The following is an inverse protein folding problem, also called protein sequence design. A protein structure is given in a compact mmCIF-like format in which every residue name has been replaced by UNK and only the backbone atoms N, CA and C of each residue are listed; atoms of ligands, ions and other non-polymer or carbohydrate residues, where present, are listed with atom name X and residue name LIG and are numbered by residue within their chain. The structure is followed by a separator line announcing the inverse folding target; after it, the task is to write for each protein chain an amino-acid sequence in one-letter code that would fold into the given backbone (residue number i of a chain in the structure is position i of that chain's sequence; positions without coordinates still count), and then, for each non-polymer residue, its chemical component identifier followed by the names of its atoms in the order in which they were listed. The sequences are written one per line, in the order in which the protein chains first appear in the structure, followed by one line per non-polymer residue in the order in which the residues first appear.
data_IF_667559370178
#
_entry.id   IF_667559370178
#
_cell.length_a   1.000
_cell.length_b   1.000
_cell.length_c   1.000
_cell.angle_alpha   90.00
_cell.angle_beta   90.00
_cell.angle_gamma   90.00
#
_symmetry.space_group_name_H-M   'P 1'
#
loop_
_entity.id
_entity.type
_entity.pdbx_description
1 polymer ?
#
# COMPACT_ATOMS: atom_id res chain seq x y z
N UNK A 1 -12.58 -42.79 -20.43
CA UNK A 1 -11.17 -42.25 -20.43
C UNK A 1 -11.33 -41.25 -19.26
N UNK A 2 -10.44 -41.90 -18.44
CA UNK A 2 -9.57 -41.39 -17.86
C UNK A 2 -9.31 -39.92 -17.11
N UNK A 3 -9.50 -39.46 -16.37
CA UNK A 3 -8.62 -39.64 -14.61
C UNK A 3 -7.22 -38.15 -14.62
N UNK A 4 -7.44 -37.80 -13.88
CA UNK A 4 -7.04 -37.67 -12.50
C UNK A 4 -6.98 -36.39 -11.37
N UNK A 5 -7.76 -35.81 -11.03
CA UNK A 5 -7.25 -34.78 -9.70
C UNK A 5 -5.55 -34.97 -8.95
N UNK A 6 -5.07 -34.18 -8.33
CA UNK A 6 -4.36 -34.47 -7.32
C UNK A 6 -3.94 -33.35 -6.27
N UNK A 7 -4.47 -32.90 -4.93
CA UNK A 7 -3.99 -32.23 -3.93
C UNK A 7 -2.93 -32.83 -3.10
N UNK A 8 -2.51 -31.45 -2.71
CA UNK A 8 -1.01 -32.06 -2.10
C UNK A 8 -1.17 -31.10 -0.71
N UNK A 9 -1.53 -31.85 0.46
CA UNK A 9 -1.20 -31.93 1.61
C UNK A 9 0.50 -32.45 1.95
N UNK A 10 1.24 -31.68 2.10
CA UNK A 10 2.51 -32.34 2.94
C UNK A 10 2.61 -32.56 4.10
N UNK A 11 2.54 -33.74 5.16
CA UNK A 11 2.99 -33.89 5.84
C UNK A 11 4.44 -34.42 5.87
N UNK A 12 5.44 -34.54 6.55
CA UNK A 12 6.67 -34.91 7.32
C UNK A 12 7.03 -36.66 6.88
N UNK A 13 7.55 -36.59 6.51
CA UNK A 13 8.67 -37.89 6.27
C UNK A 13 10.14 -37.84 6.51
N UNK A 14 11.12 -38.36 7.88
CA UNK A 14 12.04 -38.55 8.35
C UNK A 14 12.92 -39.33 7.33
N UNK A 15 13.90 -39.42 6.98
CA UNK A 15 15.63 -40.00 7.23
C UNK A 15 16.78 -39.71 7.08
N UNK A 16 17.22 -39.68 7.97
CA UNK A 16 18.50 -40.38 8.35
C UNK A 16 19.75 -39.43 9.05
N UNK A 17 20.33 -39.74 9.96
CA UNK A 17 21.13 -40.79 10.44
C UNK A 17 21.41 -41.09 11.91
N UNK A 18 21.63 -41.90 12.51
CA UNK A 18 21.75 -42.68 14.00
C UNK A 18 23.28 -42.78 13.24
N UNK A 19 24.04 -41.90 14.15
CA UNK A 19 25.64 -42.53 14.39
C UNK A 19 25.07 -43.16 15.91
N UNK A 20 25.44 -44.85 16.17
CA UNK A 20 25.70 -45.43 17.08
C UNK A 20 26.70 -45.19 18.02
N UNK A 21 26.68 -44.33 19.30
CA UNK A 21 27.38 -44.11 20.29
C UNK A 21 27.82 -45.60 20.95
N UNK A 22 29.01 -46.22 21.21
CA UNK A 22 29.37 -46.94 21.55
C UNK A 22 29.48 -47.41 22.57
N UNK A 23 28.36 -48.65 23.55
CA UNK A 23 28.62 -49.03 24.79
C UNK A 23 29.98 -49.22 25.55
N UNK A 24 30.55 -48.27 26.57
CA UNK A 24 31.38 -48.73 27.02
C UNK A 24 31.69 -50.18 28.02
N UNK A 25 32.35 -50.57 27.70
CA UNK A 25 32.40 -51.95 28.47
C UNK A 25 32.83 -51.90 30.41
N UNK A 26 31.68 -52.94 30.70
CA UNK A 26 32.13 -53.31 32.18
C UNK A 26 33.13 -54.09 32.55
N UNK A 27 34.18 -53.50 32.85
CA UNK A 27 35.11 -54.23 32.49
C UNK A 27 35.57 -54.86 34.95
N UNK A 28 34.91 -55.41 35.09
CA UNK A 28 34.92 -56.11 36.26
C UNK A 28 35.97 -57.12 36.76
N UNK A 29 37.05 -56.03 37.07
CA UNK A 29 38.62 -55.94 37.22
C UNK A 29 38.56 -56.35 38.61
N UNK A 30 38.65 -57.35 39.55
CA UNK A 30 38.51 -58.29 41.03
C UNK A 30 40.01 -58.42 40.71
N UNK A 31 41.03 -57.02 40.82
CA UNK A 31 42.12 -57.15 41.69
C UNK A 31 43.30 -55.95 41.51
N UNK A 32 43.40 -55.41 42.69
CA UNK A 32 44.38 -53.93 42.96
C UNK A 32 45.41 -54.29 42.69
N UNK A 33 46.36 -52.75 42.24
CA UNK A 33 47.57 -52.52 42.36
C UNK A 33 47.97 -51.80 43.32
N UNK A 34 48.82 -51.73 44.63
CA UNK A 34 48.82 -50.52 45.09
C UNK A 34 50.13 -49.51 44.57
N UNK A 35 50.15 -48.23 45.06
CA UNK A 35 50.70 -47.29 45.14
C UNK A 35 51.40 -46.34 44.07
N UNK A 36 50.73 -45.12 43.76
CA UNK A 36 51.22 -44.29 44.86
C UNK A 36 50.00 -42.72 44.43
N UNK A 37 50.10 -42.51 46.28
CA UNK A 37 49.26 -41.56 46.46
C UNK A 37 49.64 -40.19 46.03
N UNK A 38 48.86 -39.75 44.73
CA UNK A 38 48.77 -38.10 44.50
C UNK A 38 47.85 -38.01 45.09
N UNK A 39 47.76 -36.46 45.86
CA UNK A 39 46.79 -35.98 46.57
C UNK A 39 46.37 -35.06 45.32
N UNK A 40 45.12 -34.85 44.67
CA UNK A 40 44.59 -34.45 43.58
C UNK A 40 43.80 -33.43 44.69
N UNK A 41 43.91 -32.55 44.92
CA UNK A 41 42.84 -31.55 45.31
C UNK A 41 41.64 -31.54 44.57
N UNK A 42 40.88 -31.88 45.61
CA UNK A 42 39.19 -31.47 44.71
C UNK A 42 39.67 -30.10 44.43
N UNK A 43 39.06 -29.52 43.32
CA UNK A 43 39.32 -28.29 42.82
C UNK A 43 38.13 -27.55 43.27
N UNK A 44 38.15 -26.77 44.35
CA UNK A 44 37.08 -26.10 44.80
C UNK A 44 36.97 -25.10 43.86
N UNK A 45 35.44 -25.65 43.14
CA UNK A 45 34.52 -24.89 42.66
C UNK A 45 33.46 -23.85 43.43
N UNK A 46 34.06 -22.36 42.82
CA UNK A 46 33.85 -21.10 43.69
C UNK A 46 32.67 -20.84 43.07
N UNK A 47 31.58 -19.86 43.34
CA UNK A 47 30.35 -18.79 42.97
C UNK A 47 30.57 -18.69 42.06
N UNK A 48 32.08 -17.66 41.54
CA UNK A 48 32.45 -17.34 40.55
C UNK A 48 32.64 -17.97 39.74
N UNK A 49 32.72 -19.46 39.04
CA UNK A 49 32.77 -20.36 38.25
C UNK A 49 31.16 -20.64 37.83
N UNK A 50 30.15 -20.31 38.44
CA UNK A 50 28.51 -19.98 38.19
C UNK A 50 28.27 -18.49 38.12
N UNK A 51 29.16 -17.21 38.00
CA UNK A 51 28.83 -15.85 37.72
C UNK A 51 29.17 -15.67 35.98
N UNK A 52 27.90 -15.53 35.33
CA UNK A 52 28.41 -15.30 33.52
C UNK A 52 29.37 -14.44 33.37
N UNK A 53 30.32 -15.25 32.94
CA UNK A 53 31.27 -15.01 32.38
C UNK A 53 31.16 -14.57 30.95
N UNK A 54 31.09 -13.01 30.62
CA UNK A 54 30.86 -12.85 28.96
C UNK A 54 32.32 -13.33 28.33
N UNK A 55 32.21 -14.38 27.68
CA UNK A 55 33.05 -14.99 26.83
C UNK A 55 33.19 -14.25 25.39
N UNK A 56 34.32 -13.89 25.17
CA UNK A 56 34.45 -12.53 24.19
C UNK A 56 34.66 -12.83 22.96
N UNK A 57 33.88 -14.18 22.53
CA UNK A 57 33.41 -14.61 20.72
C UNK A 57 32.31 -15.24 21.30
N UNK A 58 31.48 -14.34 21.39
CA UNK A 58 29.52 -15.01 21.36
C UNK A 58 29.24 -14.29 19.75
N UNK A 59 28.96 -16.11 19.26
CA UNK A 59 28.81 -15.48 17.89
C UNK A 59 27.72 -15.11 17.49
N UNK A 60 27.39 -14.33 16.48
CA UNK A 60 26.17 -13.72 16.25
C UNK A 60 25.11 -13.99 16.35
N UNK A 61 24.91 -15.76 16.62
CA UNK A 61 23.75 -16.44 16.46
C UNK A 61 23.35 -16.83 18.34
N UNK A 62 24.52 -16.57 18.97
CA UNK A 62 23.72 -16.78 20.45
C UNK A 62 23.62 -15.37 21.25
N UNK A 63 23.78 -14.09 20.47
CA UNK A 63 23.52 -12.83 21.32
C UNK A 63 21.39 -12.61 21.26
N UNK A 64 20.78 -13.29 19.77
CA UNK A 64 19.28 -13.17 20.29
C UNK A 64 18.62 -14.35 21.33
N UNK A 65 19.58 -15.12 21.70
CA UNK A 65 19.05 -16.08 22.80
C UNK A 65 19.04 -16.01 24.13
N UNK A 66 20.06 -14.77 24.36
CA UNK A 66 20.08 -14.21 25.61
C UNK A 66 20.24 -12.51 26.42
N UNK A 67 20.13 -12.28 24.98
CA UNK A 67 19.67 -10.83 25.04
C UNK A 67 18.12 -10.11 24.21
N UNK A 68 17.63 -10.04 25.58
CA UNK A 68 16.12 -10.00 24.58
C UNK A 68 15.97 -8.65 23.53
N UNK A 69 16.56 -7.71 24.02
CA UNK A 69 16.95 -6.77 22.92
C UNK A 69 16.79 -6.70 21.45
N UNK A 70 18.24 -7.73 21.64
CA UNK A 70 18.66 -8.10 20.32
C UNK A 70 17.43 -9.10 19.93
N UNK A 71 16.95 -9.93 20.54
CA UNK A 71 15.66 -10.41 20.41
C UNK A 71 14.45 -9.97 19.46
N UNK A 72 14.34 -9.31 20.24
CA UNK A 72 13.83 -8.11 19.63
C UNK A 72 13.61 -7.33 18.41
N UNK A 73 14.91 -6.96 18.14
CA UNK A 73 15.43 -6.04 16.70
C UNK A 73 15.66 -7.22 16.00
N UNK A 74 15.67 -8.34 16.02
CA UNK A 74 15.72 -10.00 14.98
C UNK A 74 14.33 -9.92 14.52
N UNK A 75 13.25 -10.28 15.33
CA UNK A 75 11.72 -10.23 15.19
C UNK A 75 11.35 -8.84 14.52
N UNK A 76 11.63 -7.69 14.59
CA UNK A 76 11.22 -6.43 14.39
C UNK A 76 11.59 -6.52 12.71
N UNK A 77 13.27 -6.53 12.06
CA UNK A 77 12.98 -6.77 11.11
C UNK A 77 12.45 -8.19 10.01
N UNK A 78 12.82 -9.36 10.84
CA UNK A 78 12.59 -10.57 10.44
C UNK A 78 10.77 -10.95 11.69
N UNK A 79 10.07 -10.83 11.31
CA UNK A 79 9.01 -11.58 12.23
C UNK A 79 9.14 -13.23 11.91
N UNK A 80 8.84 -13.26 13.44
CA UNK A 80 9.25 -14.65 14.18
C UNK A 80 10.82 -15.18 14.52
N UNK A 81 11.94 -14.48 14.48
CA UNK A 81 13.11 -14.77 14.17
C UNK A 81 13.59 -14.81 15.40
N UNK A 82 13.42 -13.69 16.23
CA UNK A 82 13.98 -14.22 17.73
C UNK A 82 12.79 -15.86 18.68
N UNK A 83 11.61 -15.63 17.99
CA UNK A 83 10.93 -17.24 18.87
C UNK A 83 12.43 -18.33 18.13
N UNK A 84 12.46 -18.13 16.69
CA UNK A 84 13.11 -18.85 16.16
C UNK A 84 14.72 -19.49 16.84
N UNK A 85 15.07 -18.27 16.84
CA UNK A 85 17.05 -18.57 17.93
C UNK A 85 16.48 -19.36 19.36
N UNK A 86 15.30 -18.90 19.69
CA UNK A 86 14.77 -19.14 21.31
C UNK A 86 14.13 -20.84 20.90
N UNK A 87 13.83 -21.44 19.96
CA UNK A 87 13.80 -22.39 19.79
C UNK A 87 11.94 -22.56 19.66
N UNK A 88 11.31 -21.93 19.66
CA UNK A 88 9.99 -21.50 19.88
C UNK A 88 9.08 -21.80 17.98
N UNK A 89 9.33 -22.52 17.66
CA UNK A 89 9.06 -22.71 16.33
C UNK A 89 8.00 -22.71 16.01
N UNK A 90 6.94 -22.86 16.37
CA UNK A 90 5.65 -22.83 15.88
C UNK A 90 5.16 -21.57 16.09
N UNK A 91 5.63 -20.49 16.90
CA UNK A 91 5.29 -19.17 16.94
C UNK A 91 6.25 -18.53 15.97
N UNK A 92 7.36 -18.77 16.00
CA UNK A 92 8.16 -18.16 14.33
C UNK A 92 7.27 -19.08 13.21
N UNK A 93 7.57 -19.95 12.68
CA UNK A 93 5.99 -20.62 12.03
C UNK A 93 4.90 -19.76 11.56
N UNK A 94 3.81 -19.46 12.89
CA UNK A 94 2.83 -18.08 12.54
C UNK A 94 3.29 -16.98 12.06
N UNK A 95 4.46 -16.44 12.67
CA UNK A 95 4.42 -14.83 12.14
C UNK A 95 5.10 -14.90 10.73
N UNK A 96 5.97 -15.50 10.81
CA UNK A 96 6.22 -15.97 8.87
C UNK A 96 5.66 -16.09 8.42
N UNK A 97 4.75 -17.00 8.38
CA UNK A 97 3.68 -17.21 7.26
C UNK A 97 2.63 -16.11 7.55
N UNK A 98 2.33 -15.26 8.17
CA UNK A 98 1.67 -13.92 7.99
C UNK A 98 2.65 -13.32 7.33
N UNK A 99 3.73 -13.27 7.47
CA UNK A 99 4.63 -12.27 6.49
C UNK A 99 4.47 -12.43 5.15
N UNK A 100 4.76 -13.96 4.89
CA UNK A 100 4.97 -14.48 3.88
C UNK A 100 3.55 -14.17 2.66
N UNK A 101 2.25 -14.83 3.43
CA UNK A 101 1.18 -14.84 3.11
C UNK A 101 0.95 -12.98 2.78
N UNK A 102 1.16 -12.13 3.51
CA UNK A 102 0.83 -10.57 3.15
C UNK A 102 1.47 -9.98 2.37
N UNK A 103 2.83 -10.15 2.07
CA UNK A 103 3.99 -9.58 1.08
C UNK A 103 3.30 -10.49 -0.41
N UNK A 104 2.98 -11.94 -0.62
CA UNK A 104 2.83 -11.92 -1.74
C UNK A 104 1.03 -11.39 -1.99
N UNK A 105 0.24 -11.51 -1.61
CA UNK A 105 -0.96 -10.68 -1.62
C UNK A 105 -0.72 -9.38 -1.82
N UNK A 106 0.08 -8.43 -1.35
CA UNK A 106 0.23 -6.83 -1.36
C UNK A 106 1.15 -6.90 -2.75
N UNK A 107 1.97 -7.95 -2.67
CA UNK A 107 2.74 -6.98 -4.51
C UNK A 107 1.99 -7.69 -5.90
N UNK A 108 0.76 -8.87 -4.98
CA UNK A 108 0.02 -8.64 -6.34
C UNK A 108 -1.32 -7.84 -6.83
N UNK A 109 -1.62 -7.25 -5.09
CA UNK A 109 -2.50 -6.22 -5.59
C UNK A 109 -1.61 -4.95 -6.11
N UNK A 110 -0.73 -4.71 -5.65
CA UNK A 110 0.21 -3.49 -6.59
C UNK A 110 0.50 -3.62 -7.69
N UNK A 111 0.71 -4.95 -7.90
CA UNK A 111 1.06 -4.86 -9.50
C UNK A 111 -0.35 -5.10 -10.05
N UNK A 112 -1.03 -5.60 -9.64
CA UNK A 112 -2.64 -5.58 -10.30
C UNK A 112 -3.41 -3.95 -10.64
N UNK A 113 -3.01 -3.46 -9.50
CA UNK A 113 -3.34 -2.24 -9.14
C UNK A 113 -2.59 -0.99 -10.23
N UNK A 114 -1.52 -0.59 -10.57
CA UNK A 114 -0.17 -0.64 -11.51
C UNK A 114 -1.17 -0.75 -13.20
N UNK A 115 -1.28 -2.50 -13.16
CA UNK A 115 -1.74 -2.67 -14.42
C UNK A 115 -3.03 -1.97 -15.13
N UNK A 116 -4.03 -1.57 -13.91
CA UNK A 116 -5.13 -1.27 -14.12
C UNK A 116 -5.05 0.55 -14.24
N UNK A 117 -3.90 1.02 -13.63
CA UNK A 117 -3.86 2.48 -13.50
C UNK A 117 -3.50 2.61 -15.14
N UNK A 118 -2.14 1.77 -15.71
CA UNK A 118 -1.73 2.05 -16.89
C UNK A 118 -2.90 1.63 -18.02
N UNK A 119 -4.04 1.41 -17.76
CA UNK A 119 -5.33 0.59 -18.78
C UNK A 119 -6.08 1.44 -18.46
N UNK A 120 -6.10 2.83 -17.33
CA UNK A 120 -7.01 3.74 -17.12
C UNK A 120 -5.98 5.38 -17.83
N UNK A 121 -5.19 5.48 -17.89
CA UNK A 121 -3.91 6.21 -18.56
C UNK A 121 -4.69 6.17 -19.78
N UNK A 122 -4.12 4.62 -20.73
CA UNK A 122 -4.39 4.58 -21.67
C UNK A 122 -5.71 5.17 -22.47
N UNK A 123 -7.04 4.74 -21.62
CA UNK A 123 -8.43 4.85 -21.89
C UNK A 123 -8.53 6.34 -22.02
N UNK A 124 -8.40 7.18 -21.19
CA UNK A 124 -7.93 8.67 -21.15
C UNK A 124 -7.25 9.01 -22.19
N UNK A 125 -6.11 8.87 -22.09
CA UNK A 125 -5.58 9.24 -23.30
C UNK A 125 -6.36 9.02 -24.84
N UNK A 126 -6.91 8.26 -24.97
CA UNK A 126 -7.91 7.73 -25.97
C UNK A 126 -9.84 8.48 -26.09
N UNK A 127 -9.48 8.82 -25.19
CA UNK A 127 -11.28 9.58 -24.81
C UNK A 127 -10.98 10.78 -24.01
N UNK A 128 -10.58 11.24 -23.65
CA UNK A 128 -10.31 12.88 -23.14
C UNK A 128 -9.43 13.89 -23.53
N UNK A 129 -10.17 15.17 -23.61
CA UNK A 129 -9.03 16.23 -24.39
C UNK A 129 -9.41 17.13 -23.46
N UNK A 130 -8.01 18.12 -23.34
CA UNK A 130 -7.92 18.93 -22.75
C UNK A 130 -8.33 20.37 -24.14
N UNK A 131 -8.39 20.43 -25.05
CA UNK A 131 -8.87 21.03 -26.56
C UNK A 131 -10.33 20.95 -26.22
N UNK A 132 -10.79 19.94 -26.00
CA UNK A 132 -12.43 19.75 -25.94
C UNK A 132 -13.29 20.48 -25.03
N UNK A 133 -12.43 20.44 -23.53
CA UNK A 133 -12.93 20.67 -21.85
C UNK A 133 -12.74 22.61 -22.15
N UNK A 134 -11.29 23.05 -22.62
CA UNK A 134 -11.65 24.02 -22.81
C UNK A 134 -12.43 24.90 -23.68
N UNK A 135 -12.70 24.16 -24.96
CA UNK A 135 -13.74 24.63 -25.92
C UNK A 135 -15.14 24.73 -25.36
N UNK A 136 -15.49 23.88 -24.83
CA UNK A 136 -16.91 24.16 -23.58
C UNK A 136 -16.48 25.20 -22.62
N UNK A 137 -15.52 25.16 -21.99
CA UNK A 137 -15.50 26.38 -21.23
C UNK A 137 -15.56 27.85 -21.95
N UNK A 138 -15.13 28.01 -23.56
CA UNK A 138 -15.90 29.26 -23.68
C UNK A 138 -16.82 29.03 -24.27
N UNK A 139 -17.42 28.37 -24.97
CA UNK A 139 -18.78 28.19 -25.32
C UNK A 139 -19.80 28.21 -24.19
N UNK A 140 -19.46 27.34 -22.94
CA UNK A 140 -20.54 27.91 -21.69
C UNK A 140 -20.52 29.14 -21.13
N UNK A 141 -19.28 29.60 -20.89
CA UNK A 141 -19.07 31.41 -20.76
C UNK A 141 -19.58 31.80 -21.63
N UNK A 142 -19.50 31.78 -23.14
CA UNK A 142 -20.87 32.61 -24.35
C UNK A 142 -22.05 32.54 -23.77
N UNK A 143 -22.43 31.41 -24.08
CA UNK A 143 -23.77 30.91 -23.60
C UNK A 143 -24.68 31.60 -22.50
N UNK A 144 -23.59 32.17 -21.63
CA UNK A 144 -24.08 32.47 -20.10
C UNK A 144 -23.97 33.72 -20.14
N UNK A 145 -23.33 34.43 -21.29
CA UNK A 145 -23.06 35.75 -20.72
C UNK A 145 -21.53 36.37 -19.78
N UNK A 146 -21.03 35.53 -19.60
CA UNK A 146 -19.71 35.54 -18.67
C UNK A 146 -18.75 36.57 -19.04
N UNK A 147 -18.49 37.31 -18.51
CA UNK A 147 -17.09 38.02 -18.39
C UNK A 147 -16.04 37.70 -17.71
N UNK A 148 -14.78 37.18 -18.29
CA UNK A 148 -13.71 36.47 -17.63
C UNK A 148 -12.49 37.00 -18.44
N UNK A 149 -11.93 37.30 -17.48
CA UNK A 149 -10.28 38.45 -17.67
C UNK A 149 -9.75 37.55 -18.90
N UNK A 150 -9.51 36.07 -18.85
CA UNK A 150 -8.53 35.61 -19.65
C UNK A 150 -9.57 34.44 -20.74
N UNK A 151 -10.73 35.03 -21.14
CA UNK A 151 -11.27 34.06 -21.98
C UNK A 151 -11.32 33.98 -23.46
N UNK A 152 -10.78 35.65 -23.92
CA UNK A 152 -10.65 35.41 -25.07
C UNK A 152 -8.69 35.16 -25.60
N UNK A 153 -8.52 35.04 -24.56
CA UNK A 153 -6.95 34.00 -24.83
C UNK A 153 -7.32 32.78 -24.78
N UNK A 154 -8.07 32.29 -23.78
CA UNK A 154 -8.45 30.71 -24.17
C UNK A 154 -8.93 30.71 -25.30
N UNK A 155 -10.06 31.35 -25.74
CA UNK A 155 -10.72 31.11 -26.92
C UNK A 155 -9.56 30.76 -28.18
N UNK A 156 -8.92 31.87 -28.70
CA UNK A 156 -7.66 31.81 -29.43
C UNK A 156 -6.96 30.82 -29.27
N UNK A 157 -6.65 29.79 -28.22
CA UNK A 157 -5.69 28.85 -28.40
C UNK A 157 -7.09 27.40 -29.23
N UNK A 158 -8.18 27.49 -28.74
CA UNK A 158 -8.81 26.15 -29.12
C UNK A 158 -10.19 26.23 -30.28
N UNK A 159 -9.93 27.78 -31.12
CA UNK A 159 -10.74 28.46 -32.00
C UNK A 159 -9.98 29.26 -32.97
N UNK A 160 -9.96 28.66 -34.39
CA UNK A 160 -8.95 29.81 -35.45
C UNK A 160 -10.85 29.41 -36.31
N UNK A 161 -10.24 31.19 -36.48
CA UNK A 161 -11.38 31.96 -37.44
C UNK A 161 -12.92 31.49 -36.82
N UNK A 162 -13.49 31.11 -35.79
CA UNK A 162 -14.47 31.34 -35.25
C UNK A 162 -14.84 30.05 -35.31
N UNK A 163 -14.28 28.98 -35.55
CA UNK A 163 -14.76 27.16 -35.48
C UNK A 163 -13.59 26.54 -34.70
N UNK A 164 -14.07 25.60 -33.66
CA UNK A 164 -13.26 24.97 -32.67
C UNK A 164 -12.33 24.17 -33.75
N UNK A 165 -10.93 24.04 -32.98
CA UNK A 165 -9.86 23.20 -33.12
C UNK A 165 -10.22 22.05 -33.39
N UNK A 166 -9.97 20.72 -33.88
CA UNK A 166 -10.50 19.54 -33.66
C UNK A 166 -9.41 18.71 -32.67
N UNK A 167 -10.04 18.51 -31.35
CA UNK A 167 -9.29 17.65 -30.60
C UNK A 167 -8.54 16.42 -31.34
N UNK A 168 -7.48 15.87 -31.00
CA UNK A 168 -6.83 14.73 -31.60
C UNK A 168 -7.47 13.74 -31.57
N UNK A 169 -7.41 13.48 -30.16
CA UNK A 169 -8.35 11.73 -29.73
C UNK A 169 -7.24 10.93 -29.91
N UNK A 170 -6.91 10.06 -28.96
CA UNK A 170 -5.39 9.23 -28.90
C UNK A 170 -4.54 9.97 -28.85
N UNK A 171 -4.40 10.75 -28.94
CA UNK A 171 -2.96 11.77 -28.70
C UNK A 171 -3.39 13.22 -27.92
N UNK A 172 -3.36 12.98 -26.78
CA UNK A 172 -4.00 13.81 -25.72
C UNK A 172 -2.36 14.58 -25.42
N UNK A 173 -1.57 14.13 -25.59
CA UNK A 173 -0.08 14.94 -25.00
C UNK A 173 -0.10 16.04 -26.36
N UNK A 174 -0.44 15.84 -27.57
CA UNK A 174 -0.48 16.73 -28.51
C UNK A 174 -1.89 18.14 -28.27
N UNK A 175 -2.92 17.80 -27.82
CA UNK A 175 -4.01 18.67 -27.92
C UNK A 175 -3.72 19.41 -26.15
N UNK A 176 -2.20 18.67 -25.42
CA UNK A 176 -1.87 19.46 -24.17
C UNK A 176 -0.67 20.75 -24.63
N UNK A 177 -0.52 20.52 -25.98
CA UNK A 177 0.38 21.36 -26.48
C UNK A 177 -0.41 22.80 -27.15
N UNK A 178 -1.53 22.86 -27.36
CA UNK A 178 -2.36 23.83 -27.72
C UNK A 178 -3.14 24.65 -26.61
N UNK A 179 -3.42 24.17 -25.22
CA UNK A 179 -3.76 24.56 -24.00
C UNK A 179 -2.89 25.15 -23.59
N UNK A 180 -2.99 26.69 -22.80
CA UNK A 180 -1.80 27.05 -21.47
C UNK A 180 -2.68 26.71 -20.29
N UNK A 181 -2.31 26.05 -19.79
CA UNK A 181 -2.85 25.70 -18.61
C UNK A 181 -3.16 26.88 -17.10
N UNK A 182 -2.01 27.55 -17.56
CA UNK A 182 -1.90 29.03 -16.61
C UNK A 182 -3.89 29.52 -17.12
N UNK A 183 -3.87 30.17 -18.51
CA UNK A 183 -4.98 30.65 -19.15
C UNK A 183 -6.12 29.71 -18.61
N UNK A 184 -6.22 28.60 -18.60
CA UNK A 184 -7.10 27.43 -18.37
C UNK A 184 -8.05 28.15 -16.87
N UNK A 185 -6.71 27.56 -15.74
CA UNK A 185 -7.41 27.89 -14.88
C UNK A 185 -7.60 29.45 -14.54
N UNK A 186 -7.36 30.29 -14.87
CA UNK A 186 -7.93 31.48 -14.77
C UNK A 186 -9.18 31.46 -14.99
N UNK A 187 -9.66 31.20 -16.28
CA UNK A 187 -11.15 31.22 -16.76
C UNK A 187 -11.79 30.06 -15.74
N UNK A 188 -11.42 28.91 -15.40
CA UNK A 188 -11.92 27.76 -14.69
C UNK A 188 -12.49 28.50 -13.24
N UNK A 189 -11.51 29.20 -12.41
CA UNK A 189 -11.52 29.91 -11.28
C UNK A 189 -12.90 30.58 -11.45
N UNK A 190 -12.96 31.44 -12.17
CA UNK A 190 -14.34 32.50 -12.26
C UNK A 190 -15.21 31.98 -13.52
N UNK A 191 -15.44 30.50 -13.63
CA UNK A 191 -16.75 29.62 -14.14
C UNK A 191 -17.51 29.22 -13.18
N UNK A 192 -18.51 29.71 -12.55
CA UNK A 192 -19.63 29.39 -11.93
C UNK A 192 -20.67 28.01 -12.42
N UNK A 193 -21.13 27.27 -11.64
CA UNK A 193 -22.07 26.49 -11.81
C UNK A 193 -23.62 27.19 -12.15
N UNK A 194 -23.89 27.24 -12.92
CA UNK A 194 -25.42 27.75 -13.62
C UNK A 194 -26.32 26.40 -13.80
N UNK A 195 -27.33 26.53 -12.82
CA UNK A 195 -28.60 25.19 -12.29
C UNK A 195 -29.74 26.02 -12.95
N UNK A 196 -30.47 25.04 -13.68
CA UNK A 196 -31.62 25.38 -14.47
C UNK A 196 -31.75 26.79 -14.27
N UNK A 197 -31.58 27.47 -15.75
CA UNK A 197 -31.45 28.90 -16.52
C UNK A 197 -33.19 29.05 -16.82
N UNK A 198 -33.85 30.16 -16.26
CA UNK A 198 -34.84 30.42 -16.50
C UNK A 198 -34.42 31.32 -17.53
N UNK A 199 -35.82 31.46 -18.35
CA UNK A 199 -36.21 31.84 -19.66
C UNK A 199 -35.92 33.69 -19.83
N UNK A 200 -35.15 34.50 -20.43
CA UNK A 200 -34.08 35.22 -20.60
C UNK A 200 -32.91 35.17 -19.85
N UNK A 201 -32.56 33.89 -19.55
CA UNK A 201 -30.79 34.30 -19.03
C UNK A 201 -30.02 33.80 -20.12
N UNK A 202 -30.17 34.21 -21.57
CA UNK A 202 -29.24 34.30 -22.33
C UNK A 202 -29.27 35.33 -23.01
N UNK A 203 -29.60 36.35 -22.63
CA UNK A 203 -29.98 37.95 -23.18
C UNK A 203 -28.13 38.52 -22.75
N UNK A 204 -28.12 39.30 -23.31
CA UNK A 204 -27.10 40.91 -22.75
C UNK A 204 -28.18 41.21 -21.82
N UNK A 205 -27.68 41.21 -20.63
CA UNK A 205 -27.80 41.42 -19.74
C UNK A 205 -28.79 40.88 -18.35
N UNK A 206 -28.53 39.18 -17.68
CA UNK A 206 -29.28 37.91 -17.70
C UNK A 206 -30.18 38.36 -16.49
N UNK A 207 -31.49 38.22 -15.67
CA UNK A 207 -31.85 38.35 -14.57
C UNK A 207 -31.30 37.26 -14.39
N UNK A 208 -31.43 37.75 -12.63
CA UNK A 208 -30.74 36.52 -11.30
C UNK A 208 -30.99 34.91 -11.84
N UNK A 209 -30.02 34.57 -12.77
CA UNK A 209 -29.64 33.24 -12.83
C UNK A 209 -29.20 32.39 -11.80
N UNK A 210 -30.17 31.27 -11.65
CA UNK A 210 -29.62 30.20 -10.69
C UNK A 210 -28.15 29.42 -10.02
N UNK A 211 -27.42 30.34 -9.94
CA UNK A 211 -26.06 30.20 -9.61
C UNK A 211 -25.63 29.20 -8.52
N UNK A 212 -24.81 28.66 -7.80
CA UNK A 212 -24.55 27.97 -7.16
C UNK A 212 -23.51 27.88 -6.36
N UNK A 213 -22.37 27.95 -6.81
CA UNK A 213 -21.06 28.18 -6.53
C UNK A 213 -20.23 27.72 -8.03
N UNK A 214 -19.27 28.37 -7.66
CA UNK A 214 -17.70 28.21 -8.59
C UNK A 214 -17.59 26.81 -8.81
N UNK A 215 -16.41 26.63 -9.37
CA UNK A 215 -15.74 25.38 -10.05
C UNK A 215 -15.02 24.66 -8.95
N UNK A 216 -15.11 23.95 -7.90
CA UNK A 216 -14.11 23.57 -6.88
C UNK A 216 -13.09 22.70 -7.14
N UNK A 217 -12.53 22.41 -8.29
CA UNK A 217 -11.27 21.90 -8.42
C UNK A 217 -10.80 22.97 -9.83
N UNK A 218 -8.83 22.77 -10.37
CA UNK A 218 -8.53 23.28 -11.04
C UNK A 218 -8.15 21.69 -12.15
N UNK A 219 -7.86 22.07 -13.06
CA UNK A 219 -7.62 20.89 -14.17
C UNK A 219 -6.43 20.55 -13.69
N UNK A 220 -5.69 19.52 -13.55
CA UNK A 220 -4.10 19.83 -13.00
C UNK A 220 -3.17 19.08 -14.36
N UNK A 221 -1.93 19.10 -14.16
CA UNK A 221 -1.42 19.29 -14.78
C UNK A 221 -1.27 17.70 -16.00
N UNK A 222 -1.31 17.45 -17.02
CA UNK A 222 -0.91 16.37 -17.81
C UNK A 222 -0.20 15.69 -17.62
N UNK A 223 -0.38 14.09 -17.19
CA UNK A 223 0.42 13.06 -16.95
C UNK A 223 0.72 13.08 -15.55
N UNK A 224 0.20 14.31 -14.31
CA UNK A 224 -0.08 13.85 -12.85
C UNK A 224 -1.12 12.94 -12.28
N UNK A 225 -0.40 12.14 -11.13
CA UNK A 225 -1.77 11.46 -10.60
C UNK A 225 -3.10 12.21 -10.60
N UNK A 226 -2.80 13.23 -10.07
CA UNK A 226 -4.22 14.06 -10.11
C UNK A 226 -4.91 14.22 -11.00
N UNK A 227 -4.29 14.71 -12.22
CA UNK A 227 -4.99 14.90 -13.39
C UNK A 227 -5.60 13.14 -13.56
N UNK A 228 -5.57 12.24 -13.66
CA UNK A 228 -6.00 10.95 -13.71
C UNK A 228 -6.77 10.44 -12.48
N UNK A 229 -6.93 11.08 -11.66
CA UNK A 229 -8.31 11.54 -10.33
C UNK A 229 -9.24 12.27 -11.25
N UNK A 230 -8.78 13.37 -11.24
CA UNK A 230 -9.58 14.77 -10.82
C UNK A 230 -10.65 14.44 -12.22
N UNK A 231 -10.13 14.00 -13.38
CA UNK A 231 -10.95 14.05 -14.64
C UNK A 231 -12.38 13.16 -14.99
N UNK A 232 -12.31 11.80 -13.79
CA UNK A 232 -13.01 10.87 -13.65
C UNK A 232 -13.86 10.93 -12.55
N UNK A 233 -13.38 12.12 -11.48
CA UNK A 233 -14.33 12.25 -10.22
C UNK A 233 -15.31 13.45 -10.02
N UNK A 234 -14.62 14.63 -11.09
CA UNK A 234 -15.66 15.40 -10.57
C UNK A 234 -16.42 15.95 -11.97
N UNK A 235 -17.78 15.47 -11.85
CA UNK A 235 -18.50 16.41 -12.86
C UNK A 235 -18.41 17.48 -13.92
N UNK A 236 -17.63 18.51 -12.97
CA UNK A 236 -17.09 19.38 -14.22
C UNK A 236 -16.14 19.54 -15.12
N UNK A 237 -15.12 17.82 -14.96
CA UNK A 237 -14.76 17.75 -16.31
C UNK A 237 -14.95 16.84 -17.38
N UNK A 238 -16.65 16.47 -17.14
CA UNK A 238 -17.15 15.59 -17.92
C UNK A 238 -16.98 16.21 -19.74
N UNK A 239 -17.05 17.82 -19.58
CA UNK A 239 -17.44 18.07 -21.19
C UNK A 239 -15.49 17.91 -22.02
N UNK A 240 -14.69 17.16 -21.00
CA UNK A 240 -13.77 16.63 -22.08
C UNK A 240 -13.45 15.61 -22.54
N UNK A 241 -14.40 14.90 -21.82
CA UNK A 241 -14.87 13.36 -22.71
C UNK A 241 -15.31 13.15 -24.03
N UNK A 242 -14.96 12.75 -24.52
CA UNK A 242 -15.31 12.02 -26.24
C UNK A 242 -16.48 12.29 -26.72
N UNK A 243 -17.69 11.76 -26.12
CA UNK A 243 -19.03 11.13 -26.14
C UNK A 243 -19.43 12.41 -25.46
N UNK A 244 -18.95 12.92 -24.84
CA UNK A 244 -19.77 14.13 -24.88
C UNK A 244 -19.81 15.04 -25.63
N UNK A 245 -17.84 15.26 -25.61
CA UNK A 245 -17.75 15.99 -27.16
C UNK A 245 -18.46 15.98 -28.64
N UNK A 246 -18.48 14.68 -29.19
CA UNK A 246 -19.51 14.60 -30.37
C UNK A 246 -20.80 14.39 -30.09
N UNK A 247 -21.87 14.28 -29.12
CA UNK A 247 -23.52 13.97 -28.98
C UNK A 247 -23.87 15.72 -29.03
N UNK A 248 -22.90 16.71 -27.95
CA UNK A 248 -23.04 17.82 -28.06
C UNK A 248 -22.99 18.56 -29.32
N UNK A 249 -21.90 18.36 -29.68
CA UNK A 249 -21.34 19.12 -31.46
C UNK A 249 -21.82 18.71 -32.57
N UNK A 250 -22.68 17.38 -32.17
CA UNK A 250 -23.49 17.37 -33.58
C UNK A 250 -25.44 17.18 -33.35
N UNK A 251 -25.71 17.78 -32.63
CA UNK A 251 -27.04 17.75 -32.10
C UNK A 251 -27.55 18.36 -32.70
N UNK A 252 -28.69 18.13 -34.05
CA UNK A 252 -29.10 19.41 -34.78
C UNK A 252 -30.38 19.16 -33.98
N UNK A 253 -31.00 20.67 -34.04
CA UNK A 253 -31.96 21.65 -33.75
C UNK A 253 -31.93 21.81 -31.78
N UNK A 254 -31.06 22.35 -31.21
CA UNK A 254 -30.86 22.53 -29.92
C UNK A 254 -30.25 23.97 -29.91
N UNK A 255 -30.54 25.13 -29.30
CA UNK A 255 -30.06 26.01 -29.42
C UNK A 255 -28.90 26.17 -28.14
N UNK A 256 -28.17 26.61 -28.47
CA UNK A 256 -26.55 26.94 -28.08
C UNK A 256 -26.76 26.79 -26.94
N UNK A 257 -27.62 27.42 -26.16
CA UNK A 257 -27.35 27.84 -24.64
C UNK A 257 -27.52 26.40 -23.79
N UNK A 258 -28.32 25.81 -24.54
CA UNK A 258 -29.06 24.36 -23.77
C UNK A 258 -27.92 23.05 -24.14
N UNK A 259 -27.34 23.21 -25.03
CA UNK A 259 -26.38 22.42 -25.49
C UNK A 259 -25.29 22.12 -24.26
N UNK A 260 -24.56 23.36 -23.67
CA UNK A 260 -23.47 23.16 -22.73
C UNK A 260 -23.68 22.87 -21.24
N UNK A 261 -25.13 23.37 -20.83
CA UNK A 261 -25.44 23.16 -19.70
C UNK A 261 -25.38 21.51 -19.12
N UNK A 262 -24.83 21.89 -17.49
CA UNK A 262 -25.10 20.65 -16.16
C UNK A 262 -26.35 20.60 -16.15
N UNK A 263 -27.26 19.35 -17.37
CA UNK A 263 -28.92 19.82 -16.71
C UNK A 263 -28.98 18.95 -15.22
N UNK A 264 -28.63 19.80 -14.41
CA UNK A 264 -28.86 18.59 -13.03
C UNK A 264 -30.71 18.73 -12.56
N UNK A 265 -31.24 17.98 -13.45
CA UNK A 265 -32.77 17.70 -13.41
C UNK A 265 -32.60 16.36 -12.86
N UNK A 266 -31.57 15.39 -12.54
CA UNK A 266 -31.93 14.18 -11.57
C UNK A 266 -32.41 13.09 -12.79
N UNK A 267 -32.10 13.70 -13.87
CA UNK A 267 -32.54 12.60 -15.06
C UNK A 267 -31.60 12.40 -16.44
N UNK A 268 -30.42 13.37 -16.31
CA UNK A 268 -29.39 13.10 -17.11
C UNK A 268 -28.40 12.94 -16.13
N UNK A 269 -27.79 11.41 -17.03
CA UNK A 269 -26.77 10.53 -16.08
C UNK A 269 -25.53 10.62 -17.44
N UNK A 270 -24.67 11.25 -16.22
CA UNK A 270 -23.10 11.43 -17.32
C UNK A 270 -23.17 10.12 -18.38
N UNK A 271 -22.49 10.80 -19.55
CA UNK A 271 -21.82 9.85 -20.80
C UNK A 271 -21.38 9.25 -20.40
N UNK A 272 -21.31 7.83 -21.17
CA UNK A 272 -21.09 6.34 -20.87
C UNK A 272 -19.10 6.52 -20.42
N UNK A 273 -18.48 7.30 -21.44
CA UNK A 273 -16.84 7.44 -21.00
C UNK A 273 -16.91 7.67 -19.82
N UNK A 274 -17.24 8.46 -19.13
CA UNK A 274 -16.92 8.96 -17.95
C UNK A 274 -17.45 8.26 -16.95
N UNK A 275 -18.36 7.26 -16.81
CA UNK A 275 -18.88 6.37 -15.79
C UNK A 275 -17.90 5.56 -16.19
N UNK A 276 -17.67 5.12 -17.27
CA UNK A 276 -16.08 3.84 -17.17
C UNK A 276 -14.97 4.53 -16.91
N UNK A 277 -14.89 5.71 -17.02
CA UNK A 277 -13.32 6.14 -16.45
C UNK A 277 -13.56 6.25 -15.26
N UNK A 278 -14.47 7.05 -14.71
CA UNK A 278 -15.08 6.52 -13.03
C UNK A 278 -14.53 5.63 -12.20
N UNK A 279 -15.37 4.13 -12.90
CA UNK A 279 -15.28 3.01 -12.40
C UNK A 279 -14.15 2.50 -12.34
N UNK A 280 -12.91 1.94 -13.72
CA UNK A 280 -11.88 2.14 -13.58
C UNK A 280 -10.81 2.67 -12.62
N UNK A 281 -11.34 3.54 -12.38
CA UNK A 281 -10.77 4.83 -11.57
C UNK A 281 -10.78 4.20 -10.18
N UNK A 282 -11.70 3.76 -9.63
CA UNK A 282 -12.25 3.45 -8.16
C UNK A 282 -11.93 1.79 -7.96
N UNK A 283 -11.14 1.02 -9.34
CA UNK A 283 -10.92 -0.53 -9.18
C UNK A 283 -9.59 -0.48 -9.06
N UNK A 284 -8.28 0.45 -9.47
CA UNK A 284 -7.47 0.74 -9.17
C UNK A 284 -6.98 1.11 -8.24
N UNK A 285 -7.58 2.29 -7.58
CA UNK A 285 -7.63 2.45 -5.87
C UNK A 285 -7.93 1.94 -5.10
N UNK A 286 -9.10 0.79 -5.13
CA UNK A 286 -9.26 -0.22 -4.23
C UNK A 286 -8.18 -0.90 -4.06
N UNK A 287 -7.68 -1.77 -5.33
CA UNK A 287 -6.35 -2.39 -5.46
C UNK A 287 -5.45 -1.73 -4.23
N UNK A 288 -5.22 -0.87 -5.04
CA UNK A 288 -3.96 0.41 -3.81
C UNK A 288 -4.53 0.27 -2.45
N UNK A 289 -5.82 0.38 -2.09
CA UNK A 289 -6.05 0.54 -0.67
C UNK A 289 -6.01 -0.75 0.10
N UNK A 290 -6.25 -1.55 -0.88
CA UNK A 290 -6.57 -3.12 -0.79
C UNK A 290 -4.38 -3.62 0.44
N UNK A 291 -3.53 -3.21 -0.82
CA UNK A 291 -2.45 -3.81 -0.75
C UNK A 291 -2.07 -2.77 0.02
N UNK A 292 -2.42 -1.15 0.87
CA UNK A 292 -1.86 -0.28 2.22
C UNK A 292 -2.48 -1.13 3.27
N UNK A 293 -3.63 -1.54 3.25
CA UNK A 293 -4.56 -2.59 4.55
C UNK A 293 -3.32 -3.76 4.97
N UNK A 294 -3.00 -3.98 3.76
CA UNK A 294 -2.10 -5.58 4.41
C UNK A 294 -0.92 -4.61 4.72
N UNK A 295 -0.27 -3.90 4.11
CA UNK A 295 1.19 -3.22 4.81
C UNK A 295 1.34 -2.87 5.92
N UNK A 296 -0.63 -2.55 6.40
CA UNK A 296 -0.46 -1.97 7.91
C UNK A 296 -0.42 -3.60 8.61
N UNK A 297 -1.33 -4.42 8.03
CA UNK A 297 -1.09 -5.69 9.19
C UNK A 297 0.10 -6.18 8.79
N UNK A 298 0.90 -5.92 8.32
CA UNK A 298 2.64 -6.41 8.30
C UNK A 298 2.88 -5.89 9.30
N UNK A 299 2.92 -4.50 9.01
CA UNK A 299 3.75 -3.65 10.57
C UNK A 299 2.80 -4.23 11.92
N UNK A 300 1.88 -4.20 12.19
CA UNK A 300 1.25 -5.11 12.95
C UNK A 300 1.63 -6.45 13.34
N UNK A 301 2.05 -7.21 12.61
CA UNK A 301 2.64 -8.45 12.76
C UNK A 301 4.42 -8.22 13.15
N UNK A 302 4.91 -7.77 12.55
CA UNK A 302 6.42 -7.53 13.28
C UNK A 302 6.54 -6.45 14.27
N UNK A 303 5.59 -5.89 14.15
CA UNK A 303 5.49 -5.24 15.90
C UNK A 303 4.98 -6.69 17.40
N UNK A 304 4.35 -6.98 16.92
CA UNK A 304 3.59 -8.24 18.05
C UNK A 304 4.53 -9.08 18.00
N UNK A 305 5.48 -9.37 16.64
CA UNK A 305 6.45 -10.42 16.79
C UNK A 305 7.93 -10.30 17.64
N UNK A 306 8.39 -8.60 17.60
CA UNK A 306 9.29 -8.33 18.05
C UNK A 306 8.86 -8.07 19.59
N UNK A 307 7.72 -7.87 20.43
CA UNK A 307 7.38 -8.12 21.59
C UNK A 307 7.12 -9.73 22.28
N UNK A 308 7.02 -10.81 21.29
CA UNK A 308 6.67 -11.79 21.92
C UNK A 308 7.86 -12.05 21.83
N UNK A 309 9.13 -12.15 20.96
CA UNK A 309 10.93 -12.62 20.66
C UNK A 309 11.25 -11.82 22.60
N UNK A 310 10.66 -10.49 22.57
CA UNK A 310 11.31 -9.86 23.61
C UNK A 310 10.87 -10.52 25.32
N UNK A 311 9.75 -10.28 25.10
CA UNK A 311 9.16 -11.19 26.10
C UNK A 311 9.59 -12.72 26.70
N UNK A 312 9.83 -13.47 25.57
CA UNK A 312 9.91 -14.91 25.49
C UNK A 312 11.52 -15.18 26.15
N UNK A 313 12.44 -14.33 25.57
CA UNK A 313 13.99 -13.69 26.38
C UNK A 313 14.20 -13.85 27.52
N UNK A 314 13.26 -12.53 27.90
CA UNK A 314 12.87 -12.06 29.30
C UNK A 314 12.49 -13.10 30.95
N UNK A 315 11.66 -13.88 30.17
CA UNK A 315 10.33 -15.13 30.74
C UNK A 315 11.71 -16.12 31.18
N UNK A 316 12.40 -16.85 30.10
CA UNK A 316 13.23 -17.59 29.67
C UNK A 316 14.91 -17.05 31.01
N UNK A 317 15.24 -15.66 30.72
CA UNK A 317 16.09 -15.54 31.87
C UNK A 317 15.61 -15.55 33.13
N UNK A 318 15.24 -15.13 33.23
CA UNK A 318 14.36 -15.02 34.95
C UNK A 318 13.81 -16.26 35.65
N UNK A 319 13.77 -16.93 34.55
CA UNK A 319 13.83 -18.87 34.61
C UNK A 319 14.49 -19.66 34.99
N UNK A 320 15.86 -18.90 34.25
CA UNK A 320 17.23 -19.40 34.78
C UNK A 320 17.72 -19.01 35.94
N UNK A 321 17.57 -17.95 36.04
CA UNK A 321 17.87 -16.80 37.29
C UNK A 321 17.41 -17.57 38.75
N UNK A 322 16.10 -17.54 38.39
CA UNK A 322 15.16 -18.47 39.47
C UNK A 322 15.45 -19.70 39.82
N UNK A 323 15.92 -20.25 38.67
CA UNK A 323 16.53 -22.21 39.28
C UNK A 323 18.08 -21.87 39.88
N UNK A 324 18.80 -21.02 38.80
CA UNK A 324 20.16 -20.83 39.55
C UNK A 324 19.87 -20.46 41.51
N UNK A 325 19.80 -19.34 41.92
CA UNK A 325 19.10 -18.75 43.39
C UNK A 325 18.63 -20.17 43.83
N UNK A 326 17.84 -21.34 43.29
CA UNK A 326 17.25 -21.93 44.31
C UNK A 326 18.32 -23.19 44.39
N UNK A 327 19.47 -23.57 43.19
CA UNK A 327 19.89 -24.48 43.58
C UNK A 327 21.12 -23.64 44.63
N UNK A 328 21.43 -22.83 44.12
CA UNK A 328 22.65 -22.31 45.50
C UNK A 328 22.12 -22.22 46.93
N UNK A 329 20.97 -22.02 47.14
CA UNK A 329 20.06 -22.31 48.32
C UNK A 329 20.36 -23.71 49.22
N UNK A 330 20.29 -24.42 48.33
CA UNK A 330 20.50 -26.36 48.45
C UNK A 330 21.15 -26.39 48.95
N UNK A 331 22.94 -26.07 48.14
CA UNK A 331 23.51 -26.03 48.25
C UNK A 331 24.36 -25.75 49.69
N UNK A 332 23.83 -24.81 49.65
CA UNK A 332 24.17 -23.42 51.10
C UNK A 332 23.70 -24.73 52.31
N UNK A 333 22.49 -25.20 52.10
CA UNK A 333 22.16 -26.08 53.42
C UNK A 333 22.81 -26.89 53.38
N UNK A 334 22.89 -27.95 52.19
CA UNK A 334 23.86 -29.14 52.63
C UNK A 334 25.45 -28.33 53.24
N UNK A 335 25.77 -27.64 52.75
CA UNK A 335 27.19 -27.57 53.28
C UNK A 335 27.26 -27.01 54.78
N UNK A 336 25.88 -26.62 55.56
CA UNK A 336 25.82 -26.12 56.73
C UNK A 336 25.01 -27.41 57.77
N UNK A 337 24.89 -28.44 57.05
CA UNK A 337 24.58 -29.63 57.75
C UNK A 337 25.97 -30.64 57.70
N UNK A 338 26.65 -30.09 58.70
CA UNK A 338 28.19 -31.25 58.54
C UNK A 338 28.73 -30.66 59.98
#
# INVERSE_FOLDING_TARGET
MKKLIFIILLCFCFAGQTLAQQTFHFSSGIFKKPDVAETQRSKQVTISDFSYQPNGNSSVWEMPRTNPGVAFAASAIVPGAGQAFNKKWVRAGIYFAIEAAGLIYHFDKNSLARRQEEAYEQFTHENWSVVAYAQWLVQYSDANNLSQSQLNNLRSMVFSNGRPIAPNWGNTPNDWSEVNIRVLHEVEKQTPFILNTPEGCWENDPPNCNRRSEFSHELPQYGSQQYYELISKYYQFQPGWRDWYTDITTAENQSAAALYQYMWNGQDQPFALFYQGRDMAEEFNNNYRKAGNILKLLLVNHVVSAFDALFTVQLKNSRLETNANMLSMEQFSLTWHF
#
